data_IF_978037675994
#
_entry.id   IF_978037675994
#
_cell.length_a   1.000
_cell.length_b   1.000
_cell.length_c   1.000
_cell.angle_alpha   90.00
_cell.angle_beta   90.00
_cell.angle_gamma   90.00
#
_symmetry.space_group_name_H-M   'P 1'
#
loop_
_entity.id
_entity.type
_entity.pdbx_description
1 polymer ?
#
# COMPACT_ATOMS: atom_id res chain seq x y z
N UNK A 1 -0.47 -10.68 9.11
CA UNK A 1 -0.95 -9.13 8.42
C UNK A 1 -2.01 -10.30 7.68
N UNK A 2 -1.89 -11.15 6.69
CA UNK A 2 -3.01 -11.87 6.17
C UNK A 2 -4.33 -12.37 7.02
N UNK A 3 -3.99 -12.76 8.04
CA UNK A 3 -5.56 -13.00 9.17
C UNK A 3 -5.79 -11.90 9.41
N UNK A 4 -5.40 -10.83 10.06
CA UNK A 4 -5.76 -9.42 10.05
C UNK A 4 -6.39 -8.90 9.44
N UNK A 5 -6.08 -9.23 7.87
CA UNK A 5 -6.69 -8.58 6.97
C UNK A 5 -8.48 -9.41 6.44
N UNK A 6 -7.96 -10.69 6.54
CA UNK A 6 -8.97 -11.69 6.70
C UNK A 6 -10.31 -10.80 8.33
N UNK A 7 -9.53 -10.97 9.13
CA UNK A 7 -10.59 -10.46 10.29
C UNK A 7 -11.44 -9.37 10.32
N UNK A 8 -10.55 -8.30 9.26
CA UNK A 8 -11.04 -6.74 9.22
C UNK A 8 -11.90 -6.80 8.42
N UNK A 9 -12.42 -7.51 7.20
CA UNK A 9 -12.83 -7.72 5.97
C UNK A 9 -14.10 -8.59 6.81
N UNK A 10 -13.97 -9.51 7.49
CA UNK A 10 -15.33 -10.27 7.91
C UNK A 10 -16.19 -9.76 8.78
N UNK A 11 -15.74 -8.74 9.60
CA UNK A 11 -16.39 -7.88 10.01
C UNK A 11 -16.96 -6.79 9.81
N UNK A 12 -15.99 -6.09 8.43
CA UNK A 12 -16.78 -4.95 7.84
C UNK A 12 -17.78 -5.32 6.60
N UNK A 13 -17.66 -6.63 6.36
CA UNK A 13 -18.62 -7.04 5.39
C UNK A 13 -18.31 -6.70 3.85
N UNK A 14 -17.36 -6.04 3.65
CA UNK A 14 -17.02 -5.63 2.56
C UNK A 14 -15.12 -5.83 1.57
N UNK A 15 -14.71 -5.40 1.33
CA UNK A 15 -13.18 -5.50 0.45
C UNK A 15 -12.90 -3.92 1.04
N UNK A 16 -11.13 -4.76 1.73
CA UNK A 16 -10.65 -3.85 2.62
C UNK A 16 -10.29 -2.62 1.52
N UNK A 17 -9.59 -1.21 1.70
CA UNK A 17 -8.64 -0.33 0.87
C UNK A 17 -7.33 -0.63 1.73
N UNK A 18 -6.63 -1.37 1.51
CA UNK A 18 -5.01 -1.30 2.14
C UNK A 18 -4.43 0.18 1.83
N UNK A 19 -3.54 0.67 2.83
CA UNK A 19 -2.60 1.74 2.73
C UNK A 19 -1.31 1.06 3.74
N UNK A 20 -0.10 1.00 2.93
CA UNK A 20 0.91 0.59 4.04
C UNK A 20 2.05 1.69 3.47
N UNK A 21 2.78 1.68 4.53
CA UNK A 21 3.80 3.07 4.67
C UNK A 21 4.87 2.36 4.86
N UNK A 22 6.00 2.67 3.59
CA UNK A 22 7.43 2.26 3.89
C UNK A 22 8.49 3.23 4.19
N UNK A 23 8.69 2.96 5.52
CA UNK A 23 9.95 3.84 6.05
C UNK A 23 10.96 3.88 4.51
N UNK A 24 11.41 5.21 4.95
CA UNK A 24 12.47 5.74 3.88
C UNK A 24 13.68 5.27 4.24
N UNK A 25 14.37 4.63 5.42
CA UNK A 25 15.15 3.92 5.40
C UNK A 25 15.15 2.22 5.48
N UNK A 26 14.43 1.85 5.11
CA UNK A 26 13.73 0.46 4.60
C UNK A 26 14.91 0.40 3.25
N UNK A 27 15.46 -0.96 3.47
CA UNK A 27 16.31 -1.27 2.59
C UNK A 27 15.88 -1.59 0.97
N UNK A 28 16.41 -1.61 -0.41
CA UNK A 28 15.73 -2.27 -1.51
C UNK A 28 15.68 -3.74 -1.14
N UNK A 29 14.63 -4.32 -1.14
CA UNK A 29 14.33 -5.65 -1.23
C UNK A 29 15.04 -6.66 -1.86
N UNK A 30 15.43 -7.77 -1.53
CA UNK A 30 16.13 -8.39 -1.37
C UNK A 30 15.60 -9.85 -2.65
N UNK A 31 16.03 -10.87 -3.30
CA UNK A 31 15.22 -11.51 -4.26
C UNK A 31 14.37 -12.37 -3.32
N UNK A 32 13.97 -13.11 -1.84
CA UNK A 32 13.70 -13.56 -1.20
C UNK A 32 12.14 -12.39 -0.63
N UNK A 33 12.67 -11.34 -0.58
CA UNK A 33 11.82 -10.31 0.06
C UNK A 33 10.86 -10.30 -1.00
N UNK A 34 11.30 -10.21 -2.24
CA UNK A 34 10.55 -9.60 -3.55
C UNK A 34 9.34 -10.93 -3.49
N UNK A 35 10.16 -11.93 -3.93
CA UNK A 35 8.98 -13.54 -3.67
C UNK A 35 7.58 -13.59 -2.36
N UNK A 36 8.43 -12.94 -1.12
CA UNK A 36 7.02 -12.41 -0.14
C UNK A 36 6.08 -11.85 -0.46
N UNK A 37 7.04 -10.14 -0.74
CA UNK A 37 5.57 -9.00 -1.02
C UNK A 37 5.36 -9.54 -1.93
N UNK A 38 5.50 -10.54 -3.23
CA UNK A 38 4.52 -11.02 -4.28
C UNK A 38 3.19 -11.64 -3.92
N UNK A 39 3.88 -12.86 -2.82
CA UNK A 39 3.04 -13.79 -2.09
C UNK A 39 1.55 -12.72 -1.13
N UNK A 40 2.08 -12.00 -0.56
CA UNK A 40 1.17 -10.79 -0.11
C UNK A 40 0.48 -10.07 -0.36
N UNK A 41 1.18 -9.88 -1.91
CA UNK A 41 -0.10 -8.89 -3.01
C UNK A 41 -0.67 -10.39 -3.64
N UNK A 42 -0.48 -11.17 -4.42
CA UNK A 42 -1.31 -12.21 -4.42
C UNK A 42 -2.78 -12.37 -3.74
N UNK A 43 -2.22 -12.71 -2.39
CA UNK A 43 -3.06 -13.24 -1.02
C UNK A 43 -3.83 -11.93 -0.66
N UNK A 44 -3.23 -11.09 -0.69
CA UNK A 44 -4.02 -9.69 -0.66
C UNK A 44 -5.20 -9.41 -0.90
N UNK A 45 -5.33 -9.92 -2.56
CA UNK A 45 -6.10 -9.62 -3.04
C UNK A 45 -7.50 -10.37 -3.37
N UNK A 46 -7.40 -11.15 -2.09
CA UNK A 46 -8.38 -12.48 -1.76
C UNK A 46 -9.49 -11.15 -0.58
N UNK A 47 -8.67 -10.12 0.01
CA UNK A 47 -9.05 -9.31 0.98
C UNK A 47 -9.61 -7.85 0.87
N UNK A 48 -8.77 -7.51 -0.51
CA UNK A 48 -8.75 -5.60 -0.57
C UNK A 48 -8.98 -5.78 -1.72
N UNK A 49 -10.09 -4.53 -2.00
CA UNK A 49 -10.24 -3.62 -3.26
C UNK A 49 -8.87 -3.34 -4.04
N UNK A 50 -8.41 -2.70 -3.46
CA UNK A 50 -6.83 -1.40 -3.57
C UNK A 50 -5.87 -1.75 -2.62
N UNK A 51 -4.41 -1.65 -3.11
CA UNK A 51 -3.78 -1.38 -1.76
C UNK A 51 -2.36 -0.47 -2.68
N UNK A 52 -2.51 0.43 -1.55
CA UNK A 52 -1.86 1.57 -1.45
C UNK A 52 -0.04 1.42 -1.44
N UNK A 53 0.65 1.69 -1.53
CA UNK A 53 1.98 1.86 -1.36
C UNK A 53 2.48 2.98 -0.90
N UNK A 54 3.13 3.52 0.22
CA UNK A 54 3.70 4.91 0.31
C UNK A 54 5.37 4.91 0.15
N UNK A 55 6.02 5.32 -0.63
CA UNK A 55 7.08 5.35 -0.23
C UNK A 55 7.55 7.11 -0.02
N UNK A 56 7.68 7.18 1.16
CA UNK A 56 7.93 8.49 1.35
C UNK A 56 9.42 8.83 1.24
N UNK A 57 9.53 10.45 1.26
CA UNK A 57 11.37 10.89 1.22
C UNK A 57 11.48 10.92 -0.77
N UNK A 58 12.72 11.80 -0.42
CA UNK A 58 12.80 12.42 -1.91
C UNK A 58 14.85 12.11 -2.37
N UNK A 59 15.10 10.92 -1.64
CA UNK A 59 16.76 10.57 -1.71
C UNK A 59 16.28 9.16 -3.14
N UNK A 60 17.29 9.12 -3.46
CA UNK A 60 17.90 8.11 -4.60
C UNK A 60 17.36 6.66 -3.94
N UNK A 61 17.37 6.43 -2.93
CA UNK A 61 16.98 5.25 -2.27
C UNK A 61 15.29 5.07 -2.46
N UNK A 62 14.61 6.53 -1.85
CA UNK A 62 13.70 5.97 -2.19
C UNK A 62 12.46 6.19 -3.63
N UNK A 63 12.92 6.36 -4.29
CA UNK A 63 13.27 6.85 -5.94
C UNK A 63 13.37 5.68 -6.74
N UNK A 64 14.55 4.35 -6.42
CA UNK A 64 14.78 3.34 -6.64
C UNK A 64 13.72 2.22 -5.99
N UNK A 65 13.51 2.27 -4.84
CA UNK A 65 12.22 1.33 -4.67
C UNK A 65 10.80 1.22 -5.02
N UNK A 66 10.65 2.54 -5.56
CA UNK A 66 9.31 3.07 -5.83
C UNK A 66 9.44 2.30 -7.48
N UNK A 67 10.74 2.60 -8.07
CA UNK A 67 10.69 1.93 -9.23
C UNK A 67 10.67 0.53 -9.23
N UNK A 68 11.77 -0.33 -8.29
CA UNK A 68 11.90 -1.86 -8.34
C UNK A 68 10.21 -2.72 -7.81
N UNK A 69 9.39 -1.62 -7.01
CA UNK A 69 8.31 -2.59 -6.46
C UNK A 69 6.99 -1.96 -7.78
N UNK A 70 7.12 -0.63 -8.39
CA UNK A 70 6.60 -0.85 -9.59
C UNK A 70 6.85 -1.59 -10.93
N UNK A 71 7.90 -1.77 -10.73
CA UNK A 71 8.52 -2.98 -11.83
C UNK A 71 7.60 -4.37 -11.29
N UNK A 72 7.94 -4.71 -10.10
CA UNK A 72 7.62 -5.91 -9.75
C UNK A 72 6.09 -6.10 -10.26
N UNK A 73 5.20 -5.01 -10.05
CA UNK A 73 3.83 -4.78 -10.01
C UNK A 73 3.58 -5.32 -12.10
N UNK A 74 4.27 -4.78 -13.33
CA UNK A 74 4.52 -4.82 -14.59
C UNK A 74 4.71 -6.14 -14.25
N UNK A 75 5.74 -6.79 -14.31
CA UNK A 75 6.27 -8.35 -14.33
C UNK A 75 5.43 -9.64 -13.37
N UNK A 76 4.73 -9.07 -12.37
CA UNK A 76 3.74 -9.88 -11.34
C UNK A 76 2.51 -9.66 -12.30
N UNK A 77 2.61 -9.07 -13.53
CA UNK A 77 0.86 -8.62 -14.46
C UNK A 77 -0.56 -8.23 -13.26
N UNK A 78 0.12 -7.59 -12.10
CA UNK A 78 -1.11 -7.52 -11.59
C UNK A 78 -1.04 -5.70 -11.53
N UNK A 79 -0.46 -5.10 -12.79
CA UNK A 79 -1.27 -3.96 -13.18
C UNK A 79 -2.84 -3.65 -13.76
N UNK A 80 -3.83 -4.17 -12.79
CA UNK A 80 -4.97 -4.22 -12.95
C UNK A 80 -5.73 -3.42 -12.25
N UNK A 81 -4.75 -2.68 -11.62
CA UNK A 81 -5.11 -1.31 -10.57
C UNK A 81 -5.64 -1.82 -8.95
N UNK A 82 -4.85 -2.68 -8.49
CA UNK A 82 -5.13 -3.40 -7.51
C UNK A 82 -3.79 -2.65 -6.73
N UNK A 83 -2.72 -2.89 -7.25
CA UNK A 83 -1.74 -2.28 -6.77
C UNK A 83 -1.43 -0.40 -7.33
N UNK A 84 -0.92 0.35 -6.34
CA UNK A 84 -0.29 1.52 -6.50
C UNK A 84 0.35 2.29 -5.85
N UNK A 85 1.55 2.70 -6.42
CA UNK A 85 3.07 3.00 -5.16
C UNK A 85 2.69 4.92 -5.44
N UNK A 86 3.28 5.35 -4.37
CA UNK A 86 2.80 6.85 -4.14
C UNK A 86 4.00 7.43 -3.03
N UNK A 87 4.25 8.74 -3.45
CA UNK A 87 5.85 9.05 -3.01
C UNK A 87 5.44 10.09 -1.63
N UNK A 88 3.39 10.17 -1.43
CA UNK A 88 3.25 10.75 -0.16
C UNK A 88 2.02 10.39 0.29
N UNK A 89 1.54 9.82 1.46
CA UNK A 89 0.54 9.74 1.76
C UNK A 89 -1.00 10.83 1.41
N UNK A 90 -0.66 12.05 0.88
CA UNK A 90 -1.80 12.57 0.53
C UNK A 90 -1.93 12.78 -1.13
N UNK A 91 -1.39 11.70 -1.50
CA UNK A 91 -1.11 11.59 -2.97
C UNK A 91 -2.22 10.07 -2.97
N UNK A 92 -2.57 9.51 -1.96
CA UNK A 92 -3.86 8.50 -1.86
C UNK A 92 -5.18 9.11 -1.83
N UNK A 93 -5.37 10.25 -0.61
CA UNK A 93 -6.47 10.56 -0.70
C UNK A 93 -7.36 10.85 -1.72
N UNK A 94 -7.13 10.83 -2.86
CA UNK A 94 -8.24 11.46 -4.21
C UNK A 94 -8.87 9.98 -4.11
N UNK A 95 -7.94 8.85 -4.08
CA UNK A 95 -8.93 7.56 -4.06
C UNK A 95 -9.67 7.18 -3.00
N UNK A 96 -9.03 6.81 -2.12
CA UNK A 96 -9.71 6.96 -1.25
C UNK A 96 -10.96 7.59 -0.91
N UNK A 97 -11.22 8.85 -1.15
CA UNK A 97 -12.36 9.80 -1.08
C UNK A 97 -13.25 9.18 -2.35
N UNK A 98 -13.07 8.97 -3.14
CA UNK A 98 -13.93 8.08 -4.42
C UNK A 98 -14.23 6.71 -3.72
N UNK A 99 -13.29 6.03 -3.30
CA UNK A 99 -13.95 4.50 -3.10
C UNK A 99 -14.66 4.73 -1.59
N UNK A 100 -14.22 5.57 -0.76
CA UNK A 100 -14.98 5.66 0.62
C UNK A 100 -16.42 6.32 0.55
N UNK A 101 -16.17 7.33 -0.41
CA UNK A 101 -17.55 8.21 -0.98
C UNK A 101 -17.50 9.12 0.32
N UNK A 102 -15.96 9.35 1.17
CA UNK A 102 -16.20 9.74 2.24
C UNK A 102 -15.10 10.84 2.23
N UNK A 103 -14.71 12.19 3.25
CA UNK A 103 -13.46 12.79 3.22
C UNK A 103 -12.82 11.84 4.24
N UNK A 104 -11.54 11.82 3.51
CA UNK A 104 -10.46 10.77 3.76
C UNK A 104 -9.12 11.54 5.19
N UNK A 105 -9.63 12.77 5.22
CA UNK A 105 -8.91 13.64 5.76
C UNK A 105 -8.69 13.15 7.27
N UNK A 106 -9.49 12.95 7.85
CA UNK A 106 -10.11 12.43 9.41
C UNK A 106 -8.47 10.89 9.81
N UNK A 107 -8.52 10.10 8.76
CA UNK A 107 -7.76 8.77 8.75
C UNK A 107 -6.20 9.17 8.63
N UNK A 108 -6.57 10.07 7.08
CA UNK A 108 -4.36 10.55 7.19
C UNK A 108 -3.89 10.78 8.27
N UNK A 109 -4.98 11.91 9.06
CA UNK A 109 -4.39 12.81 10.06
C UNK A 109 -4.35 11.78 11.56
N UNK A 110 -5.21 10.53 11.73
CA UNK A 110 -4.93 9.55 12.49
C UNK A 110 -3.60 8.53 12.21
N UNK A 111 -3.59 8.44 10.67
CA UNK A 111 -2.28 8.08 10.66
C UNK A 111 -0.75 8.19 11.28
N UNK A 112 -0.96 10.50 10.67
CA UNK A 112 0.01 11.13 10.91
C UNK A 112 0.43 11.20 12.68
N UNK A 113 -0.83 11.08 13.49
CA UNK A 113 -0.81 11.21 14.88
C UNK A 113 0.10 9.51 15.57
N UNK A 114 -0.31 9.08 15.22
CA UNK A 114 -0.08 7.32 15.12
C UNK A 114 2.13 6.83 14.69
N UNK A 115 2.26 8.18 14.33
CA UNK A 115 3.06 7.81 13.90
C UNK A 115 3.74 6.97 11.83
N UNK A 116 2.49 7.08 11.70
CA UNK A 116 2.41 5.58 10.46
C UNK A 116 3.11 6.44 9.17
N UNK A 117 2.32 7.46 9.11
CA UNK A 117 2.98 8.52 7.87
C UNK A 117 3.33 9.56 8.59
N UNK A 118 4.19 10.73 7.29
CA UNK A 118 4.40 11.97 7.85
C UNK A 118 4.38 13.61 7.23
#
# INVERSE_FOLDING_TARGET
>A
MLQLMQQHRERVGKPLLYVGMIDSKSKIPNAEERNLLSHLLSEGRNFCEVAHLVIEGSELQNSLQRVIISGMIIVTRTYDGFLSVHKNVDSVAADLQKRLGKDPAPIIRKARELGLAT
#
